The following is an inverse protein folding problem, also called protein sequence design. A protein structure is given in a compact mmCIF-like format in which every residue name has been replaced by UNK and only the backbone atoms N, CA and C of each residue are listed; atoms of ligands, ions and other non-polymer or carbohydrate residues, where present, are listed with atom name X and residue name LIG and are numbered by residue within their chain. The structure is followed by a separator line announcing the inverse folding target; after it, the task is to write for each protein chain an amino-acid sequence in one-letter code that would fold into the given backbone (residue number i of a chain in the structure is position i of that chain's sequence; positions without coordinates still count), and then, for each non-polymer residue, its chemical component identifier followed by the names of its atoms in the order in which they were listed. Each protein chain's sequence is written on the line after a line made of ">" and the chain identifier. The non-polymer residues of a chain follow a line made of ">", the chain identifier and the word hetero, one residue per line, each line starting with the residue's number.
data_IF_802137411630
#
_entry.id   IF_802137411630
#
_cell.length_a   1.000
_cell.length_b   1.000
_cell.length_c   1.000
_cell.angle_alpha   90.00
_cell.angle_beta   90.00
_cell.angle_gamma   90.00
#
_symmetry.space_group_name_H-M   'P 1'
#
loop_
_entity.id
_entity.type
_entity.pdbx_description
1 polymer ?
#
# COMPACT_ATOMS: atom_id res chain seq x y z
N UNK A 1 -34.89 -18.81 2.47
CA UNK A 1 -33.68 -19.38 3.05
C UNK A 1 -32.45 -18.82 1.85
N UNK A 2 -31.87 -18.34 2.39
CA UNK A 2 -30.83 -17.33 1.38
C UNK A 2 -29.64 -17.65 1.89
N UNK A 3 -28.32 -18.86 1.67
CA UNK A 3 -27.60 -19.58 1.68
C UNK A 3 -26.37 -18.44 1.92
N UNK A 4 -26.15 -18.00 2.76
CA UNK A 4 -24.98 -17.22 3.36
C UNK A 4 -23.98 -17.79 2.66
N UNK A 5 -23.00 -17.99 1.69
CA UNK A 5 -22.09 -18.29 1.34
C UNK A 5 -21.29 -17.47 2.64
N UNK A 6 -20.85 -18.53 2.92
CA UNK A 6 -19.32 -18.46 4.12
C UNK A 6 -18.31 -18.65 3.52
N UNK A 7 -17.86 -18.21 2.70
CA UNK A 7 -16.46 -17.61 2.15
C UNK A 7 -15.76 -17.49 3.54
N UNK A 8 -14.41 -18.48 4.17
CA UNK A 8 -13.84 -18.74 4.93
C UNK A 8 -12.99 -17.50 4.94
N UNK A 9 -13.40 -15.75 5.41
CA UNK A 9 -13.58 -14.87 5.58
C UNK A 9 -12.07 -14.27 6.44
N UNK A 10 -10.83 -15.13 6.63
CA UNK A 10 -9.37 -15.56 7.16
C UNK A 10 -8.90 -13.72 7.15
N UNK A 11 -9.30 -13.11 8.85
CA UNK A 11 -7.97 -11.78 8.63
C UNK A 11 -6.98 -12.13 8.19
N UNK A 12 -6.14 -11.41 7.48
CA UNK A 12 -4.73 -11.27 7.10
C UNK A 12 -4.26 -10.38 7.93
N UNK A 13 -4.43 -9.27 8.33
CA UNK A 13 -4.24 -8.01 9.21
C UNK A 13 -5.54 -7.96 10.03
N UNK A 14 -5.11 -7.45 11.59
CA UNK A 14 -6.01 -6.45 12.07
C UNK A 14 -5.19 -5.77 13.14
N UNK A 15 -6.05 -4.70 13.41
CA UNK A 15 -5.23 -3.40 14.03
C UNK A 15 -6.82 -3.14 14.94
N UNK A 16 -6.04 -3.44 16.18
CA UNK A 16 -6.51 -2.98 17.20
C UNK A 16 -6.28 -1.84 18.41
N UNK A 17 -7.31 -0.77 18.20
CA UNK A 17 -6.99 0.51 18.99
C UNK A 17 -5.65 1.36 18.50
N UNK A 18 -5.36 1.43 17.44
CA UNK A 18 -3.91 1.96 16.86
C UNK A 18 -4.29 3.60 17.08
N UNK A 19 -3.43 3.69 17.71
CA UNK A 19 -3.01 5.46 18.31
C UNK A 19 -2.01 6.03 17.94
N UNK A 20 -1.72 6.80 17.46
CA UNK A 20 -0.12 7.80 17.53
C UNK A 20 -0.40 8.97 17.75
N UNK A 21 0.22 9.43 18.74
CA UNK A 21 0.95 11.08 18.84
C UNK A 21 1.98 11.22 18.81
N UNK A 22 2.38 12.45 18.15
CA UNK A 22 3.49 13.04 17.91
C UNK A 22 3.54 14.65 18.76
N UNK A 23 4.88 14.67 19.09
CA UNK A 23 5.01 15.57 19.65
C UNK A 23 4.47 15.92 21.41
N UNK A 24 4.41 14.80 21.88
CA UNK A 24 4.20 14.34 23.27
C UNK A 24 4.45 15.15 24.11
N UNK A 25 5.46 16.09 23.76
CA UNK A 25 6.04 17.06 24.65
C UNK A 25 6.06 18.25 25.19
N UNK A 26 5.02 18.72 23.62
CA UNK A 26 4.70 20.03 23.53
C UNK A 26 3.20 20.13 24.00
N UNK A 27 3.14 21.91 23.72
CA UNK A 27 1.51 22.40 23.76
C UNK A 27 0.74 21.95 22.19
N UNK A 28 1.53 21.25 21.64
CA UNK A 28 0.85 21.38 19.99
C UNK A 28 0.89 19.55 20.31
N UNK A 29 0.10 19.03 20.66
CA UNK A 29 -0.06 17.50 20.58
C UNK A 29 -0.62 17.16 19.13
N UNK A 30 -0.12 16.72 18.42
CA UNK A 30 -1.23 15.96 17.33
C UNK A 30 -1.20 14.48 16.96
N UNK A 31 -2.75 14.22 17.48
CA UNK A 31 -3.14 12.66 17.28
C UNK A 31 -3.27 12.37 15.97
N UNK A 32 -2.29 12.14 15.36
CA UNK A 32 -2.38 11.27 13.82
C UNK A 32 -3.41 10.26 13.40
N UNK A 33 -3.13 9.37 14.76
CA UNK A 33 -4.15 8.02 14.67
C UNK A 33 -4.71 8.34 15.81
N UNK A 34 -6.13 7.80 16.15
CA UNK A 34 -7.31 7.99 17.15
C UNK A 34 -8.01 7.23 17.70
N UNK A 35 -7.26 5.48 17.66
CA UNK A 35 -8.16 4.51 17.98
C UNK A 35 -8.67 3.60 16.72
N UNK A 36 -7.64 3.65 16.00
CA UNK A 36 -8.53 3.07 14.12
C UNK A 36 -8.07 0.99 15.12
N UNK A 37 -9.41 0.70 14.23
CA UNK A 37 -9.50 -0.36 14.41
C UNK A 37 -9.82 -1.11 12.57
N UNK A 38 -9.41 -1.89 12.08
CA UNK A 38 -9.41 -2.47 10.69
C UNK A 38 -9.11 -3.57 10.59
N UNK A 39 -10.00 -5.07 9.88
CA UNK A 39 -9.65 -6.02 9.76
C UNK A 39 -9.25 -6.01 8.00
N UNK A 40 -8.27 -6.52 7.60
CA UNK A 40 -7.97 -6.57 6.09
C UNK A 40 -8.10 -8.03 6.21
N UNK A 41 -8.77 -8.74 5.47
CA UNK A 41 -9.09 -10.04 4.78
C UNK A 41 -8.42 -10.38 3.42
N UNK A 42 -8.49 -11.38 3.38
CA UNK A 42 -7.12 -12.61 2.41
C UNK A 42 -8.11 -11.77 1.00
N UNK A 43 -6.92 -11.49 0.02
CA UNK A 43 -7.13 -11.11 -1.08
C UNK A 43 -8.11 -9.44 -1.16
N UNK A 44 -8.52 -8.80 -0.06
CA UNK A 44 -8.52 -7.44 0.08
C UNK A 44 -7.72 -6.31 -0.93
N UNK A 45 -8.43 -6.09 -0.99
CA UNK A 45 -7.73 -4.31 -2.00
C UNK A 45 -7.97 -3.05 -1.49
N UNK A 46 -7.66 -2.73 -0.27
CA UNK A 46 -8.38 -1.76 0.29
C UNK A 46 -7.95 -0.21 -0.56
N UNK A 47 -8.51 0.47 -0.86
CA UNK A 47 -8.26 2.07 -1.18
C UNK A 47 -8.49 3.35 -0.17
N UNK A 48 -7.73 3.95 0.36
CA UNK A 48 -7.71 4.65 1.79
C UNK A 48 -7.74 5.85 1.39
N UNK A 49 -8.57 6.92 1.29
CA UNK A 49 -8.87 8.28 1.34
C UNK A 49 -9.25 9.03 1.79
N UNK A 50 -8.82 10.53 2.09
CA UNK A 50 -8.79 11.32 3.10
C UNK A 50 -7.91 12.64 3.01
N UNK A 51 -8.44 13.94 3.60
CA UNK A 51 -7.87 14.63 3.36
C UNK A 51 -6.19 14.67 3.78
N UNK A 52 -5.17 15.91 3.60
CA UNK A 52 -4.04 15.90 3.98
C UNK A 52 -4.05 15.98 5.12
N UNK A 53 -3.22 15.44 6.41
CA UNK A 53 -3.15 15.43 7.62
C UNK A 53 -4.53 14.63 8.48
N UNK A 54 -5.23 13.36 7.29
CA UNK A 54 -6.02 12.52 7.90
C UNK A 54 -5.40 11.47 8.71
N UNK A 55 -3.87 11.34 8.38
CA UNK A 55 -3.31 9.80 9.33
C UNK A 55 -2.95 8.82 8.06
N UNK A 56 -3.23 8.92 7.09
CA UNK A 56 -3.49 7.72 6.30
C UNK A 56 -1.76 7.01 5.93
N UNK A 57 -0.47 8.04 5.41
CA UNK A 57 0.66 7.83 5.83
C UNK A 57 1.03 7.68 6.84
N UNK A 58 0.45 7.98 8.04
CA UNK A 58 0.85 7.53 8.90
C UNK A 58 0.38 6.57 9.43
N UNK A 59 -0.61 5.36 9.71
CA UNK A 59 -1.45 4.28 9.28
C UNK A 59 -0.60 3.54 8.50
N UNK A 60 0.22 3.48 7.50
CA UNK A 60 0.65 3.03 6.51
C UNK A 60 2.02 2.90 7.37
N UNK A 61 2.92 3.84 7.83
CA UNK A 61 4.02 3.77 8.78
C UNK A 61 3.99 2.73 9.68
N UNK A 62 3.04 3.07 10.60
CA UNK A 62 2.43 2.08 11.64
C UNK A 62 2.55 0.64 10.93
N UNK A 63 1.71 0.60 10.28
CA UNK A 63 1.36 -1.03 9.55
C UNK A 63 3.26 -1.60 9.12
N UNK A 64 3.74 -0.88 8.81
CA UNK A 64 5.00 -1.14 7.92
C UNK A 64 6.04 -1.43 9.26
N UNK A 65 5.86 -0.93 10.75
CA UNK A 65 6.81 -0.88 11.47
C UNK A 65 7.54 0.09 11.67
N UNK A 66 7.82 0.99 10.96
CA UNK A 66 8.00 2.75 11.53
C UNK A 66 8.40 2.91 12.50
N UNK A 67 6.77 3.00 12.61
CA UNK A 67 6.37 3.73 13.94
C UNK A 67 5.63 3.03 14.87
N UNK A 68 6.15 2.59 16.15
CA UNK A 68 5.23 1.89 16.93
C UNK A 68 3.95 2.62 17.32
N UNK A 69 2.52 1.44 17.04
CA UNK A 69 1.54 2.73 18.33
C UNK A 69 1.01 2.78 19.31
N UNK A 70 0.87 3.38 20.16
CA UNK A 70 0.75 3.93 21.47
C UNK A 70 0.51 2.60 22.34
N UNK A 71 0.68 2.84 23.35
CA UNK A 71 0.16 1.50 24.33
C UNK A 71 -0.90 1.03 24.62
N UNK A 72 -1.12 -0.24 24.68
CA UNK A 72 -2.44 -0.80 24.06
C UNK A 72 -2.59 -1.13 22.81
N UNK A 73 -2.38 -0.35 21.73
CA UNK A 73 -2.82 -0.92 20.07
C UNK A 73 -2.29 -2.32 19.98
N UNK A 74 -2.68 -2.62 19.25
CA UNK A 74 -2.43 -3.81 18.27
C UNK A 74 -2.20 -4.04 16.88
N UNK A 75 -1.40 -4.79 16.48
CA UNK A 75 -1.32 -5.59 14.75
C UNK A 75 -1.09 -6.85 14.84
N UNK A 76 -1.44 -7.59 14.62
CA UNK A 76 -1.66 -8.70 14.08
C UNK A 76 -1.89 -9.40 12.77
N UNK A 77 -0.56 -10.16 12.22
CA UNK A 77 -1.04 -10.45 10.98
C UNK A 77 -0.82 -12.28 10.89
N UNK A 78 -1.59 -12.45 9.94
CA UNK A 78 -2.48 -14.49 10.15
C UNK A 78 -2.05 -14.89 12.36
N UNK A 79 -2.93 -13.78 12.86
CA UNK A 79 -3.30 -13.78 13.94
C UNK A 79 -2.36 -13.87 14.78
N UNK A 80 -1.02 -13.67 14.70
CA UNK A 80 0.27 -13.26 15.45
C UNK A 80 0.69 -11.97 15.86
N UNK A 81 0.50 -11.54 16.49
CA UNK A 81 0.89 -10.28 17.67
C UNK A 81 2.25 -9.81 16.96
N UNK A 82 2.54 -8.99 16.07
CA UNK A 82 3.52 -8.36 15.90
C UNK A 82 4.23 -6.85 16.04
N UNK A 83 3.37 -6.18 17.29
CA UNK A 83 3.57 -4.78 17.50
C UNK A 83 4.73 -4.13 17.77
N UNK A 84 5.08 -5.16 18.78
CA UNK A 84 6.75 -5.14 18.95
C UNK A 84 7.55 -5.20 18.48
N UNK A 85 7.51 -6.16 17.19
CA UNK A 85 8.97 -6.63 16.54
C UNK A 85 9.24 -4.88 15.87
N UNK A 86 11.03 -4.92 15.66
CA UNK A 86 11.31 -3.92 14.25
C UNK A 86 11.13 -4.11 13.11
N UNK A 87 11.63 -2.77 12.40
CA UNK A 87 10.77 -2.30 11.35
C UNK A 87 11.39 -3.83 9.98
N UNK A 88 12.81 -4.04 10.72
CA UNK A 88 13.11 -5.00 8.97
C UNK A 88 12.82 -6.23 9.84
N UNK A 89 11.73 -6.74 11.10
CA UNK A 89 11.03 -7.95 11.46
C UNK A 89 9.41 -7.87 10.64
N UNK A 90 9.27 -6.92 10.89
CA UNK A 90 7.81 -6.05 9.87
C UNK A 90 7.86 -6.13 8.58
N UNK A 91 8.94 -5.89 8.09
CA UNK A 91 9.60 -6.15 6.27
C UNK A 91 9.24 -7.71 5.79
N UNK A 92 9.18 -8.89 6.62
CA UNK A 92 9.18 -10.15 6.33
C UNK A 92 7.03 -10.07 6.11
N UNK A 93 6.52 -9.54 6.57
CA UNK A 93 5.15 -9.59 6.52
C UNK A 93 4.70 -8.72 5.32
N UNK A 94 4.85 -7.09 5.49
CA UNK A 94 4.93 -5.95 4.35
C UNK A 94 5.68 -5.36 4.09
N UNK A 95 5.38 -5.14 2.31
CA UNK A 95 6.41 -4.49 1.62
C UNK A 95 5.74 -3.24 1.28
N UNK A 96 6.36 -2.38 0.83
CA UNK A 96 5.97 -1.03 0.27
C UNK A 96 6.50 -0.43 -0.44
N UNK A 97 5.54 0.09 -1.51
CA UNK A 97 5.82 1.21 -2.87
C UNK A 97 5.47 2.60 -2.25
N UNK A 98 6.29 3.47 -2.28
CA UNK A 98 6.45 4.74 -1.94
C UNK A 98 5.77 5.92 -2.89
N UNK A 99 5.62 7.16 -3.13
CA UNK A 99 5.29 7.70 -3.53
C UNK A 99 6.11 8.12 -4.46
N UNK A 100 8.05 8.96 -4.01
CA UNK A 100 9.11 8.84 -4.45
C UNK A 100 9.64 7.40 -4.92
N UNK A 101 9.74 6.76 -6.17
CA UNK A 101 10.24 5.73 -6.41
C UNK A 101 11.66 5.56 -6.68
N UNK A 102 12.57 6.91 -6.00
CA UNK A 102 13.85 6.48 -5.66
C UNK A 102 13.90 6.28 -4.07
N UNK A 103 13.15 6.21 -3.47
CA UNK A 103 12.72 5.67 -1.98
C UNK A 103 13.25 4.23 -1.76
N UNK A 104 12.50 3.51 -3.11
CA UNK A 104 12.52 2.04 -2.97
C UNK A 104 13.39 1.49 -3.87
N UNK A 105 14.32 1.95 -4.27
CA UNK A 105 15.10 1.59 -5.25
C UNK A 105 16.76 2.29 -5.07
N UNK A 106 18.06 1.04 -5.00
CA UNK A 106 18.89 1.21 -5.44
C UNK A 106 19.49 1.78 -6.84
N UNK A 107 19.57 3.34 -7.10
CA UNK A 107 19.90 3.76 -8.48
C UNK A 107 20.97 3.50 -8.81
N UNK A 108 22.45 3.18 -8.33
CA UNK A 108 23.37 2.85 -8.62
C UNK A 108 23.73 1.65 -9.44
N UNK A 109 22.42 0.46 -8.78
CA UNK A 109 22.89 -1.11 -8.88
C UNK A 109 21.80 -1.18 -9.86
N UNK A 110 21.90 -2.17 -10.94
CA UNK A 110 21.20 -2.95 -12.06
C UNK A 110 19.92 -3.17 -11.14
N UNK A 111 18.69 -3.65 -12.28
CA UNK A 111 17.27 -4.34 -12.78
C UNK A 111 17.72 -5.20 -11.38
N UNK A 112 18.48 -6.31 -12.16
CA UNK A 112 18.45 -7.42 -11.27
C UNK A 112 19.01 -7.72 -9.96
N UNK A 113 19.81 -6.88 -9.57
CA UNK A 113 20.65 -6.33 -8.30
C UNK A 113 19.75 -5.91 -7.60
N UNK A 114 18.80 -5.21 -7.77
CA UNK A 114 17.47 -4.41 -6.86
C UNK A 114 16.48 -6.05 -6.98
N UNK A 115 16.03 -6.49 -8.18
CA UNK A 115 15.31 -7.57 -7.82
C UNK A 115 15.86 -8.57 -7.01
N UNK A 116 16.96 -8.97 -6.90
CA UNK A 116 17.66 -10.01 -6.05
C UNK A 116 17.70 -9.60 -4.15
N UNK A 117 17.83 -8.07 -4.45
CA UNK A 117 17.68 -7.58 -2.77
C UNK A 117 16.09 -7.54 -2.47
N UNK A 118 15.36 -7.09 -3.28
CA UNK A 118 13.54 -7.47 -2.93
C UNK A 118 13.74 -8.90 -2.69
N UNK A 119 13.63 -10.07 -3.74
CA UNK A 119 13.46 -11.28 -3.13
C UNK A 119 14.30 -11.77 -1.68
N UNK A 120 15.36 -11.30 -1.53
CA UNK A 120 16.01 -11.72 -0.57
C UNK A 120 15.00 -10.97 1.25
N UNK A 121 14.02 -10.03 1.03
CA UNK A 121 13.76 -9.51 1.77
C UNK A 121 13.70 -10.39 3.01
N UNK A 122 13.92 -10.25 4.33
CA UNK A 122 12.98 -11.64 5.35
C UNK A 122 13.65 -12.44 5.52
N UNK A 123 14.73 -12.82 4.60
CA UNK A 123 15.48 -13.97 4.29
C UNK A 123 16.77 -13.97 5.13
N UNK A 124 17.31 -15.12 5.77
CA UNK A 124 18.50 -15.45 6.31
C UNK A 124 19.25 -14.92 5.27
N UNK A 125 20.54 -14.21 4.96
CA UNK A 125 21.51 -13.70 3.76
C UNK A 125 22.21 -15.38 4.63
N UNK A 126 22.28 -16.35 3.76
CA UNK A 126 23.24 -17.52 3.42
C UNK A 126 24.79 -16.75 2.07
N UNK A 127 25.51 -16.92 2.53
CA UNK A 127 26.70 -17.09 1.58
C UNK A 127 26.44 -17.27 0.12
N UNK A 128 25.06 -17.46 -0.74
CA UNK A 128 24.65 -18.29 -1.56
C UNK A 128 24.91 -16.97 -3.10
N UNK A 129 25.37 -17.12 -3.72
CA UNK A 129 25.58 -15.95 -4.52
C UNK A 129 24.15 -15.32 -5.04
N UNK A 130 23.80 -14.00 -4.87
CA UNK A 130 22.86 -13.50 -4.95
C UNK A 130 21.91 -13.59 -6.41
N UNK A 131 22.47 -13.52 -7.40
CA UNK A 131 21.90 -13.87 -8.83
C UNK A 131 22.66 -15.54 -9.29
N UNK A 132 21.70 -16.10 -9.64
CA UNK A 132 21.78 -17.26 -10.43
C UNK A 132 21.05 -17.18 -11.28
N UNK A 133 21.12 -18.52 -12.58
CA UNK A 133 20.37 -18.81 -13.97
C UNK A 133 18.58 -18.72 -13.52
N UNK A 134 18.35 -19.31 -12.62
CA UNK A 134 16.89 -19.74 -11.73
C UNK A 134 16.48 -18.30 -11.75
N UNK A 135 16.98 -17.03 -10.65
CA UNK A 135 16.64 -16.11 -10.30
C UNK A 135 16.20 -15.18 -12.10
N UNK A 136 17.24 -15.67 -12.65
CA UNK A 136 16.93 -14.60 -13.99
C UNK A 136 16.29 -14.49 -14.71
N UNK A 137 15.83 -15.83 -14.79
CA UNK A 137 14.55 -16.42 -15.60
C UNK A 137 13.66 -15.92 -15.14
N UNK A 138 13.30 -16.03 -13.40
CA UNK A 138 11.99 -15.50 -13.16
C UNK A 138 12.08 -14.04 -13.02
N UNK A 139 13.14 -13.18 -12.94
CA UNK A 139 13.31 -11.70 -12.85
C UNK A 139 12.77 -11.55 -14.53
N UNK A 140 13.15 -12.28 -15.39
CA UNK A 140 12.64 -12.21 -16.80
C UNK A 140 11.07 -12.07 -16.72
N UNK A 141 10.83 -13.32 -16.73
CA UNK A 141 8.96 -13.38 -16.45
C UNK A 141 8.00 -12.61 -15.90
N UNK A 142 8.29 -12.28 -14.61
CA UNK A 142 8.19 -10.82 -13.82
C UNK A 142 8.40 -9.68 -14.84
N UNK A 143 9.09 -9.78 -15.39
CA UNK A 143 9.30 -8.22 -15.56
C UNK A 143 8.37 -8.42 -17.00
N UNK A 144 8.57 -9.16 -17.94
CA UNK A 144 8.27 -9.14 -19.28
C UNK A 144 6.20 -8.76 -19.25
N UNK A 145 5.50 -9.40 -18.06
CA UNK A 145 4.26 -8.94 -17.58
C UNK A 145 3.80 -7.22 -17.54
N UNK A 146 5.15 -6.82 -17.64
CA UNK A 146 4.99 -5.23 -17.55
C UNK A 146 4.44 -4.79 -18.94
N UNK A 147 5.13 -5.29 -19.78
CA UNK A 147 5.36 -4.57 -21.02
C UNK A 147 6.19 -3.68 -21.77
N UNK A 148 7.29 -3.12 -20.43
CA UNK A 148 8.20 -1.73 -20.64
C UNK A 148 9.27 -2.27 -21.24
N UNK A 149 9.64 -3.37 -21.91
CA UNK A 149 11.36 -4.13 -21.93
C UNK A 149 12.08 -3.91 -21.25
N UNK A 150 12.02 -4.31 -19.98
CA UNK A 150 12.92 -4.38 -18.63
C UNK A 150 13.68 -5.55 -18.21
N UNK A 151 12.58 -6.73 -18.93
CA UNK A 151 13.09 -8.55 -19.00
C UNK A 151 14.47 -8.59 -19.70
N UNK A 152 15.06 -7.71 -20.79
CA UNK A 152 15.55 -7.44 -21.61
C UNK A 152 16.99 -6.71 -20.84
N UNK A 153 17.03 -5.84 -20.12
CA UNK A 153 17.37 -4.63 -19.30
C UNK A 153 18.08 -4.97 -18.14
N UNK A 154 18.65 -6.40 -17.55
CA UNK A 154 18.40 -7.25 -16.44
C UNK A 154 19.92 -6.10 -16.24
N UNK A 155 20.90 -5.78 -16.53
CA UNK A 155 22.14 -5.43 -16.18
C UNK A 155 22.09 -3.62 -16.64
N UNK A 156 20.93 -3.06 -16.63
CA UNK A 156 21.17 -1.62 -16.64
C UNK A 156 21.01 -1.31 -15.55
N UNK A 157 21.45 -0.01 -14.84
CA UNK A 157 21.00 0.65 -13.60
C UNK A 157 20.47 1.04 -13.44
N UNK A 158 19.25 0.70 -12.42
CA UNK A 158 18.01 1.69 -12.51
C UNK A 158 17.71 2.89 -12.24
N UNK A 159 18.96 3.69 -11.85
CA UNK A 159 19.15 5.47 -12.43
C UNK A 159 18.56 5.92 -13.67
N UNK A 160 18.94 4.99 -14.35
CA UNK A 160 18.72 5.17 -16.13
C UNK A 160 17.26 5.13 -16.53
N UNK A 161 16.08 4.37 -15.77
CA UNK A 161 15.04 4.74 -15.98
C UNK A 161 14.09 5.61 -15.62
N UNK A 162 12.83 5.67 -16.59
CA UNK A 162 11.78 6.59 -16.47
C UNK A 162 11.07 6.43 -15.19
N UNK A 163 10.76 7.82 -14.52
CA UNK A 163 10.23 7.79 -13.48
C UNK A 163 8.84 6.44 -13.20
N UNK A 164 8.29 6.16 -14.85
CA UNK A 164 7.31 5.17 -14.62
C UNK A 164 8.09 3.65 -14.81
N UNK A 165 9.29 3.90 -15.78
CA UNK A 165 10.10 2.41 -15.66
C UNK A 165 10.37 1.77 -13.90
N UNK A 166 10.89 3.25 -13.37
CA UNK A 166 11.32 2.88 -11.96
C UNK A 166 10.30 2.45 -10.97
N UNK A 167 8.83 3.12 -11.36
CA UNK A 167 7.66 2.97 -10.05
C UNK A 167 7.02 1.48 -10.55
N UNK A 168 7.19 1.08 -12.00
CA UNK A 168 6.80 -0.33 -12.32
C UNK A 168 8.08 -1.21 -11.53
N UNK A 169 9.08 -1.55 -11.34
CA UNK A 169 10.17 -1.99 -10.93
C UNK A 169 10.17 -2.24 -9.42
N UNK A 170 9.97 -0.72 -8.79
CA UNK A 170 9.50 -0.62 -7.46
C UNK A 170 8.17 -1.89 -6.86
N UNK A 171 7.02 -1.74 -7.72
CA UNK A 171 5.79 -2.92 -7.33
C UNK A 171 6.89 -4.00 -7.85
N UNK A 172 7.21 -4.25 -8.57
CA UNK A 172 7.77 -6.10 -8.70
C UNK A 172 8.51 -5.97 -7.83
N UNK A 173 9.66 -5.27 -7.13
CA UNK A 173 10.51 -5.84 -6.06
C UNK A 173 9.43 -5.81 -4.86
N UNK A 174 8.22 -5.18 -4.72
CA UNK A 174 7.43 -5.04 -3.78
C UNK A 174 6.75 -6.39 -3.29
N UNK A 175 6.13 -6.74 -4.95
CA UNK A 175 5.63 -8.15 -4.83
C UNK A 175 6.21 -9.15 -4.77
N UNK A 176 7.52 -9.63 -5.26
CA UNK A 176 7.78 -10.67 -5.73
C UNK A 176 8.46 -11.53 -4.86
N UNK A 177 8.14 -11.07 -3.52
CA UNK A 177 8.75 -11.60 -1.66
C UNK A 177 7.30 -11.87 -1.36
N UNK A 178 6.29 -12.17 -1.74
CA UNK A 178 5.03 -12.21 -1.76
C UNK A 178 4.66 -12.37 -0.04
N UNK A 179 4.61 -10.35 0.02
CA UNK A 179 4.33 -10.16 1.21
C UNK A 179 2.97 -10.41 1.56
N UNK A 180 2.56 -10.38 2.92
CA UNK A 180 1.24 -10.69 3.80
C UNK A 180 0.30 -9.74 3.39
N UNK A 181 0.99 -8.05 3.23
CA UNK A 181 0.37 -7.08 2.94
C UNK A 181 1.40 -6.05 2.07
N UNK A 182 0.34 -6.00 1.10
CA UNK A 182 1.19 -4.49 0.02
C UNK A 182 0.67 -3.31 0.37
N UNK A 183 1.32 -2.16 1.23
CA UNK A 183 0.97 -1.07 1.18
C UNK A 183 1.66 -0.68 -0.34
N UNK A 184 0.60 0.87 -0.35
CA UNK A 184 0.92 1.51 -1.84
C UNK A 184 0.32 3.15 -1.43
N UNK A 185 2.05 3.56 -0.78
CA UNK A 185 1.40 4.98 -0.56
C UNK A 185 1.29 5.64 -2.16
N UNK A 186 0.40 6.89 -2.53
CA UNK A 186 0.31 7.54 -3.54
C UNK A 186 1.25 7.48 -4.52
N UNK A 187 1.71 6.00 -5.13
CA UNK A 187 2.51 5.56 -5.64
C UNK A 187 2.56 6.37 -7.51
N UNK A 188 1.62 6.79 -7.54
CA UNK A 188 1.27 7.29 -9.09
C UNK A 188 1.43 8.94 -8.96
N UNK A 189 1.59 9.62 -7.78
CA UNK A 189 0.81 11.37 -7.62
C UNK A 189 1.93 12.04 -8.38
N UNK A 190 3.17 11.40 -8.43
CA UNK A 190 4.32 12.09 -9.10
C UNK A 190 4.57 12.01 -10.30
N UNK A 191 3.71 11.10 -11.16
CA UNK A 191 3.84 10.90 -12.21
C UNK A 191 3.11 11.80 -13.57
N UNK A 192 3.33 11.73 -14.75
CA UNK A 192 2.56 12.04 -15.94
C UNK A 192 1.17 11.49 -15.88
N UNK A 193 -0.08 12.13 -16.24
CA UNK A 193 -1.36 11.31 -16.25
C UNK A 193 -1.25 10.13 -16.98
N UNK A 194 -0.58 9.76 -18.28
CA UNK A 194 -0.57 8.44 -19.15
C UNK A 194 0.45 7.52 -18.55
N UNK A 195 1.29 7.82 -17.84
CA UNK A 195 2.25 6.91 -16.85
C UNK A 195 1.57 6.45 -15.67
N UNK A 196 0.97 7.63 -14.96
CA UNK A 196 0.20 7.40 -13.41
C UNK A 196 -0.69 6.33 -14.31
N UNK A 197 -1.73 6.19 -15.41
CA UNK A 197 -2.61 5.21 -15.78
C UNK A 197 -2.07 3.80 -15.67
N UNK A 198 -1.24 3.84 -17.14
CA UNK A 198 -0.05 2.88 -17.00
C UNK A 198 -0.05 2.11 -15.78
N UNK A 199 0.93 2.98 -14.69
CA UNK A 199 1.30 2.03 -13.61
C UNK A 199 0.03 1.45 -12.27
N UNK A 200 -0.88 2.01 -12.52
CA UNK A 200 -1.87 1.99 -11.56
C UNK A 200 -2.47 0.43 -12.21
N UNK A 201 -3.15 0.61 -13.77
CA UNK A 201 -3.08 -0.65 -14.31
C UNK A 201 -2.36 -1.61 -14.49
N UNK A 202 -0.97 -1.36 -14.28
CA UNK A 202 -0.24 -2.47 -13.47
C UNK A 202 -0.40 -3.27 -12.21
N UNK A 203 -0.64 -1.99 -11.73
CA UNK A 203 -0.59 -2.53 -9.96
C UNK A 203 -2.02 -3.36 -10.26
N UNK A 204 -2.69 -2.80 -10.72
CA UNK A 204 -4.09 -3.26 -9.99
C UNK A 204 -4.40 -5.10 -10.59
N UNK A 205 -3.46 -4.73 -11.83
CA UNK A 205 -3.08 -6.16 -12.70
C UNK A 205 -2.36 -7.38 -11.95
N UNK A 206 -1.16 -7.29 -11.16
CA UNK A 206 -0.32 -7.77 -10.09
C UNK A 206 -1.08 -7.74 -8.60
N UNK A 207 -1.85 -7.04 -8.46
CA UNK A 207 -2.33 -7.63 -7.30
C UNK A 207 -3.41 -8.49 -7.44
N UNK A 208 -4.01 -8.59 -8.70
CA UNK A 208 -5.30 -9.49 -8.63
C UNK A 208 -4.46 -10.89 -9.08
N UNK A 209 -3.05 -10.67 -9.92
CA UNK A 209 -2.56 -12.14 -10.30
C UNK A 209 -1.89 -12.74 -8.99
N UNK A 210 -1.54 -11.82 -8.64
CA UNK A 210 -0.79 -12.54 -7.27
C UNK A 210 -2.12 -13.31 -5.68
N UNK A 211 -3.03 -12.73 -6.38
CA UNK A 211 -3.61 -12.62 -5.00
C UNK A 211 -3.39 -11.88 -3.56
N UNK A 212 -2.64 -10.34 -3.62
CA UNK A 212 -2.25 -10.20 -3.00
C UNK A 212 -3.14 -9.18 -2.65
N UNK A 213 -3.21 -9.48 -0.51
CA UNK A 213 -4.01 -8.36 0.29
C UNK A 213 -3.27 -6.77 0.51
N UNK A 214 -3.86 -5.35 -0.13
CA UNK A 214 -3.21 -4.28 -0.35
C UNK A 214 -4.03 -3.33 0.19
N UNK A 215 -3.27 -2.76 0.33
CA UNK A 215 -3.80 -1.21 1.29
C UNK A 215 -2.84 0.17 -0.06
N UNK A 216 -4.08 0.35 -0.70
CA UNK A 216 -3.65 1.84 -1.44
C UNK A 216 -3.80 3.00 -0.78
N UNK A 217 -3.33 4.12 -0.62
CA UNK A 217 -3.20 5.63 -0.18
C UNK A 217 -3.52 6.24 -1.46
N UNK A 218 -4.65 7.08 -1.84
CA UNK A 218 -4.73 7.85 -2.83
C UNK A 218 -5.54 9.22 -2.11
N UNK A 219 -5.57 10.23 -2.86
CA UNK A 219 -6.04 11.39 -2.56
C UNK A 219 -6.86 11.68 -3.96
N UNK A 220 -7.38 10.56 -4.78
CA UNK A 220 -7.98 11.02 -6.01
C UNK A 220 -8.72 10.39 -5.94
N UNK A 221 -9.70 10.50 -5.99
CA UNK A 221 -11.26 10.10 -5.97
C UNK A 221 -11.72 9.25 -6.79
N UNK A 222 -11.67 9.47 -7.96
CA UNK A 222 -12.02 8.47 -9.43
C UNK A 222 -10.50 6.75 -9.49
N UNK A 223 -9.91 7.58 -8.82
CA UNK A 223 -9.05 5.81 -8.58
C UNK A 223 -9.85 5.34 -7.20
N UNK A 224 -10.26 6.28 -6.35
CA UNK A 224 -11.19 5.15 -5.34
C UNK A 224 -12.59 4.34 -5.68
N UNK A 225 -12.98 5.13 -6.41
CA UNK A 225 -13.94 4.55 -7.62
C UNK A 225 -13.16 3.39 -8.21
N UNK A 226 -12.49 3.64 -8.80
CA UNK A 226 -12.60 2.30 -9.63
C UNK A 226 -11.60 1.00 -9.73
N UNK A 227 -10.88 0.94 -8.79
CA UNK A 227 -9.99 0.41 -8.03
C UNK A 227 -10.07 -0.25 -6.79
N UNK A 228 -9.96 -1.31 -6.17
CA UNK A 228 -10.10 -2.07 -5.02
C UNK A 228 -11.22 -2.56 -4.55
N UNK A 229 -11.64 -3.96 -3.48
CA UNK A 229 -12.85 -3.64 -3.03
C UNK A 229 -13.47 -3.97 -2.16
N UNK A 230 -12.57 -2.61 -1.90
CA UNK A 230 -13.08 -1.95 -0.57
C UNK A 230 -12.48 -0.28 -0.22
N UNK A 231 -13.30 0.37 0.38
CA UNK A 231 -13.04 1.85 0.44
C UNK A 231 -13.05 2.15 1.42
N UNK A 232 -12.25 2.90 2.40
CA UNK A 232 -11.92 3.63 3.61
C UNK A 232 -11.83 4.72 3.43
N UNK A 233 -12.70 5.96 4.04
CA UNK A 233 -12.36 7.35 4.40
C UNK A 233 -11.76 7.51 5.77
N UNK A 234 -10.06 8.29 5.94
CA UNK A 234 -10.01 8.49 7.09
C UNK A 234 -10.25 10.68 7.00
N UNK A 235 -10.36 10.23 8.24
CA UNK A 235 -10.82 11.93 8.64
C UNK A 235 -9.99 12.25 10.43
N UNK A 236 -9.27 13.44 10.32
CA UNK A 236 -8.11 13.51 11.69
C UNK A 236 -7.82 12.38 12.48
N UNK A 237 -7.24 11.49 11.95
CA UNK A 237 -6.72 10.24 12.67
C UNK A 237 -7.73 8.82 12.81
N UNK A 238 -8.82 9.04 12.14
CA UNK A 238 -10.23 7.80 12.38
C UNK A 238 -10.55 7.39 10.91
N UNK A 239 -11.11 5.91 11.11
CA UNK A 239 -12.02 5.59 9.58
C UNK A 239 -13.51 6.29 10.43
N UNK A 240 -14.09 7.07 9.54
CA UNK A 240 -14.93 7.51 9.41
C UNK A 240 -16.30 6.98 8.14
N UNK A 241 -15.65 6.24 7.22
CA UNK A 241 -16.49 5.50 6.05
C UNK A 241 -15.38 4.49 6.07
N UNK A 242 -16.38 3.28 5.85
CA UNK A 242 -15.88 2.00 5.89
C UNK A 242 -16.79 1.00 4.87
N UNK A 243 -16.94 0.99 3.28
CA UNK A 243 -17.61 0.90 2.33
C UNK A 243 -17.34 -0.38 1.54
N UNK A 244 -17.87 -1.42 0.70
CA UNK A 244 -17.34 -2.85 0.01
C UNK A 244 -17.98 -2.70 -1.16
N UNK A 245 -17.36 -3.00 -2.31
CA UNK A 245 -17.52 -2.78 -3.66
C UNK A 245 -18.73 -2.53 -4.26
N UNK A 246 -19.46 -3.41 -3.20
CA UNK A 246 -21.42 -3.30 -3.77
C UNK A 246 -21.99 -2.11 -3.62
N UNK A 247 -21.68 -1.81 -2.10
CA UNK A 247 -21.88 -0.28 -2.27
C UNK A 247 -21.12 0.79 -3.25
N UNK A 248 -20.10 0.89 -3.79
CA UNK A 248 -18.97 1.84 -3.69
C UNK A 248 -19.23 1.50 -5.59
N UNK A 249 -19.53 0.10 -6.41
CA UNK A 249 -20.23 0.19 -7.47
C UNK A 249 -20.99 1.82 -8.09
N UNK A 250 -21.90 1.77 -7.19
CA UNK A 250 -23.43 2.68 -7.53
C UNK A 250 -23.26 4.70 -7.28
N UNK A 251 -21.98 4.12 -6.20
CA UNK A 251 -21.33 5.81 -6.42
C UNK A 251 -21.01 6.99 -7.37
N UNK A 252 -21.18 7.64 -7.62
CA UNK A 252 -20.24 8.84 -8.10
C UNK A 252 -19.70 9.78 -7.22
N UNK A 253 -18.51 10.65 -7.97
CA UNK A 253 -17.32 11.54 -6.80
C UNK A 253 -18.17 12.08 -6.06
N UNK A 254 -19.36 13.11 -6.62
CA UNK A 254 -20.29 13.71 -5.84
C UNK A 254 -20.73 12.99 -4.27
N UNK A 255 -21.21 11.79 -4.73
CA UNK A 255 -21.82 11.04 -3.57
C UNK A 255 -20.87 9.99 -2.37
N UNK A 256 -19.64 10.17 -3.37
CA UNK A 256 -18.50 10.01 -2.48
C UNK A 256 -18.33 11.07 -1.53
N UNK A 257 -18.08 12.47 -1.77
CA UNK A 257 -18.16 13.62 -1.40
C UNK A 257 -19.10 13.54 -0.44
N UNK A 258 -20.18 13.65 -0.88
CA UNK A 258 -21.26 13.90 0.47
C UNK A 258 -21.09 13.18 1.08
N UNK A 259 -21.03 11.73 1.16
CA UNK A 259 -20.99 11.01 2.71
C UNK A 259 -19.82 11.36 3.39
N UNK A 260 -18.58 11.55 3.20
CA UNK A 260 -17.27 12.06 3.17
C UNK A 260 -17.65 13.22 4.46
N UNK A 261 -18.48 14.14 4.01
CA UNK A 261 -18.75 15.54 4.61
C UNK A 261 -19.47 15.47 5.18
N UNK A 262 -20.34 14.40 5.16
CA UNK A 262 -21.52 13.94 6.43
C UNK A 262 -20.76 12.82 7.43
N UNK A 263 -19.94 12.31 7.23
CA UNK A 263 -19.01 11.44 7.97
C UNK A 263 -18.37 11.85 8.72
N UNK A 264 -17.83 13.07 8.52
CA UNK A 264 -16.87 13.65 9.07
C UNK A 264 -17.47 15.12 9.82
N UNK A 265 -18.46 15.23 9.40
CA UNK A 265 -19.70 16.38 9.88
C UNK A 265 -18.67 17.98 9.79
N UNK A 266 -18.49 17.57 8.88
CA UNK A 266 -17.99 18.96 7.97
C UNK A 266 -18.39 19.53 6.65
N UNK A 267 -19.34 20.03 6.38
CA UNK A 267 -20.09 20.63 5.55
C UNK A 267 -18.42 21.18 4.61
N UNK A 268 -18.55 21.60 3.23
CA UNK A 268 -17.61 21.96 2.39
C UNK A 268 -16.46 21.79 2.43
N UNK A 269 -16.15 20.35 3.49
CA UNK A 269 -14.71 20.34 3.32
C UNK A 269 -14.30 19.39 1.99
N UNK A 270 -14.86 19.27 1.23
CA UNK A 270 -14.54 18.78 -0.53
C UNK A 270 -13.35 19.51 -1.12
N UNK A 271 -13.80 20.75 -0.66
CA UNK A 271 -12.62 21.68 -1.49
C UNK A 271 -11.07 21.02 -1.54
N UNK A 272 -10.86 20.10 -0.75
CA UNK A 272 -9.39 19.81 -0.84
C UNK A 272 -9.04 18.40 -1.78
N UNK A 273 -10.01 17.87 -2.19
CA UNK A 273 -10.26 16.87 -3.40
C UNK A 273 -10.70 17.07 -4.85
N UNK A 274 -10.72 18.78 -4.83
CA UNK A 274 -11.06 19.60 -6.09
C UNK A 274 -9.98 19.99 -6.40
N UNK A 275 -9.12 20.03 -5.68
CA UNK A 275 -7.93 21.07 -6.10
C UNK A 275 -6.17 20.74 -6.53
N UNK A 276 -6.97 19.51 -7.65
CA UNK A 276 -5.67 18.65 -7.88
C UNK A 276 -6.09 18.56 -9.71
#
# INVERSE_FOLDING_TARGET
>A
ASAMNTTNNRSILQLQDIRKIFARNSVDKIAALDGINLDVYDQDFIIIIGSNGAGKTTLLNVIAGVYPPERGGKILIHGKDITNLSEHKHARYTSRVYQDPHIGTAAKMTIEENLSLALLRGQSRGLRGAVNKKRKHLFRETLAMLGLGLEDRLSTPVGTLSGGQRQALALVMATISKPAILLLDEHVATLDPKTAQTVLQLSDMLVRREKMSTIMVTHNMEIALHYGNRLIMMHKGRIVVNMHQADKMTLTIADLVTAFERAAGEPGFAGDFYAL
#
